data_IF_459564935480
#
_entry.id   IF_459564935480
#
_cell.length_a   1.000
_cell.length_b   1.000
_cell.length_c   1.000
_cell.angle_alpha   90.00
_cell.angle_beta   90.00
_cell.angle_gamma   90.00
#
_symmetry.space_group_name_H-M   'P 1'
#
loop_
_entity.id
_entity.type
_entity.pdbx_description
1 polymer ?
#
# COMPACT_ATOMS: atom_id res chain seq x y z
N UNK A 1 21.88 -43.14 48.48
CA UNK A 1 21.85 -43.37 46.39
C UNK A 1 20.65 -43.67 46.24
N UNK A 2 20.07 -43.09 45.76
CA UNK A 2 19.11 -43.01 44.39
C UNK A 2 18.56 -41.46 43.55
N UNK A 3 19.12 -41.43 42.62
CA UNK A 3 18.77 -40.66 41.83
C UNK A 3 17.87 -39.54 41.52
N UNK A 4 19.04 -38.59 41.33
CA UNK A 4 18.23 -37.47 40.05
C UNK A 4 18.25 -37.92 38.51
N UNK A 5 16.87 -37.67 38.15
CA UNK A 5 16.40 -37.67 37.07
C UNK A 5 16.35 -36.32 36.51
N UNK A 6 17.74 -35.48 35.67
CA UNK A 6 17.62 -35.48 34.69
C UNK A 6 16.69 -35.64 33.66
N UNK A 7 15.61 -34.90 33.91
CA UNK A 7 14.89 -34.86 32.17
C UNK A 7 15.38 -34.26 31.20
N UNK A 8 16.07 -35.02 30.19
CA UNK A 8 16.56 -34.84 28.91
C UNK A 8 15.55 -34.35 28.48
N UNK A 9 15.30 -33.25 27.79
CA UNK A 9 14.80 -32.83 27.25
C UNK A 9 15.50 -32.17 25.50
N UNK A 10 15.94 -32.96 24.57
CA UNK A 10 16.82 -33.12 23.63
C UNK A 10 15.83 -33.27 22.80
N UNK A 11 15.05 -32.15 21.69
CA UNK A 11 14.42 -32.45 20.76
C UNK A 11 14.92 -33.90 19.78
N UNK A 12 14.20 -34.51 19.54
CA UNK A 12 14.36 -35.82 18.31
C UNK A 12 14.06 -35.49 16.94
N UNK A 13 14.73 -35.46 16.08
CA UNK A 13 14.21 -34.77 14.76
C UNK A 13 13.86 -33.48 14.54
N UNK A 14 14.76 -32.06 14.90
CA UNK A 14 14.64 -32.06 13.27
C UNK A 14 13.99 -30.38 12.46
N UNK A 15 13.90 -29.38 13.14
CA UNK A 15 13.25 -28.07 12.62
C UNK A 15 12.30 -27.91 13.49
N UNK A 16 12.17 -26.58 14.12
CA UNK A 16 11.15 -26.04 14.88
C UNK A 16 10.25 -25.53 14.15
N UNK A 17 9.03 -25.96 15.16
CA UNK A 17 7.51 -25.82 14.51
C UNK A 17 7.53 -24.04 14.12
N UNK A 18 8.21 -23.04 14.51
CA UNK A 18 8.33 -22.04 14.10
C UNK A 18 9.05 -22.02 12.62
N UNK A 19 9.91 -22.16 12.89
CA UNK A 19 10.96 -22.25 12.00
C UNK A 19 10.35 -22.99 10.38
N UNK A 20 9.34 -23.95 10.61
CA UNK A 20 8.58 -24.70 9.80
C UNK A 20 7.43 -23.73 8.95
N UNK A 21 6.90 -22.95 9.76
CA UNK A 21 5.75 -22.14 9.53
C UNK A 21 6.10 -20.95 8.85
N UNK A 22 7.23 -20.14 9.37
CA UNK A 22 7.70 -18.85 8.68
C UNK A 22 8.52 -19.68 7.42
N UNK A 23 9.20 -20.98 7.15
CA UNK A 23 9.43 -21.32 5.70
C UNK A 23 8.09 -21.59 4.91
N UNK A 24 7.08 -22.45 5.34
CA UNK A 24 5.64 -22.07 4.68
C UNK A 24 5.49 -21.10 4.04
N UNK A 25 5.30 -19.77 5.09
CA UNK A 25 5.37 -18.58 4.56
C UNK A 25 5.85 -17.80 3.46
N UNK A 26 7.03 -18.21 3.72
CA UNK A 26 8.23 -17.63 2.49
C UNK A 26 7.95 -18.24 1.39
N UNK A 27 7.63 -19.84 1.17
CA UNK A 27 7.42 -19.75 0.32
C UNK A 27 6.24 -19.71 -0.47
N UNK A 28 5.53 -19.46 0.40
CA UNK A 28 4.05 -19.03 -0.17
C UNK A 28 3.84 -17.68 -0.85
N UNK A 29 4.76 -17.03 -0.34
CA UNK A 29 5.25 -15.44 -1.06
C UNK A 29 5.93 -15.65 -2.26
N UNK A 30 7.06 -16.49 -2.42
CA UNK A 30 7.57 -16.70 -3.63
C UNK A 30 6.23 -16.97 -4.63
N UNK A 31 5.83 -18.10 -4.65
CA UNK A 31 4.78 -18.42 -5.38
C UNK A 31 3.34 -17.32 -5.56
N UNK A 32 3.65 -16.50 -4.72
CA UNK A 32 2.53 -15.84 -5.33
C UNK A 32 3.27 -14.66 -6.04
N UNK A 33 4.63 -14.37 -5.59
CA UNK A 33 5.20 -13.29 -6.48
C UNK A 33 5.62 -13.87 -7.97
N UNK A 34 5.83 -14.83 -8.14
CA UNK A 34 6.30 -15.81 -9.62
C UNK A 34 4.81 -15.40 -10.35
N UNK A 35 3.87 -15.53 -9.73
CA UNK A 35 2.35 -15.31 -10.45
C UNK A 35 1.75 -13.72 -10.43
N UNK A 36 2.38 -13.38 -9.58
CA UNK A 36 1.32 -11.74 -9.56
C UNK A 36 2.14 -10.61 -9.46
N UNK A 37 3.90 -11.20 -9.43
CA UNK A 37 4.74 -10.05 -9.28
C UNK A 37 4.52 -9.19 -8.37
N UNK A 38 3.77 -9.32 -7.16
CA UNK A 38 2.90 -9.33 -5.68
C UNK A 38 2.55 -10.32 -4.64
N UNK A 39 3.20 -10.35 -3.47
CA UNK A 39 3.80 -8.91 -2.93
C UNK A 39 4.96 -9.38 -2.88
N UNK A 40 6.07 -8.06 -2.73
CA UNK A 40 7.31 -8.48 -2.54
C UNK A 40 8.25 -9.50 -1.28
N UNK A 41 8.73 -10.72 -1.62
CA UNK A 41 8.60 -11.31 -0.49
C UNK A 41 9.75 -10.94 0.71
N UNK A 42 10.64 -10.07 0.21
CA UNK A 42 11.31 -9.46 1.39
C UNK A 42 10.98 -8.15 2.44
N UNK A 43 9.72 -7.89 1.53
CA UNK A 43 9.10 -6.63 2.55
C UNK A 43 7.62 -7.11 1.92
N UNK A 44 6.59 -7.97 2.61
CA UNK A 44 5.89 -8.03 2.45
C UNK A 44 4.76 -7.06 3.02
N UNK A 45 3.60 -6.53 2.79
CA UNK A 45 2.81 -5.99 3.43
C UNK A 45 1.72 -6.49 4.84
N UNK A 46 2.03 -5.51 5.48
CA UNK A 46 2.25 -6.72 7.14
C UNK A 46 0.70 -7.56 7.21
N UNK A 47 -0.83 -6.76 6.39
CA UNK A 47 -1.36 -7.81 6.05
C UNK A 47 -1.87 -8.65 5.93
N UNK A 48 -0.66 -9.03 4.43
CA UNK A 48 -0.65 -10.67 3.60
C UNK A 48 0.11 -11.48 4.95
N UNK A 49 1.04 -11.33 5.98
CA UNK A 49 0.96 -12.01 6.93
C UNK A 49 -0.48 -12.47 7.96
N UNK A 50 -0.70 -11.51 8.22
CA UNK A 50 -2.46 -11.76 8.91
C UNK A 50 -2.99 -12.82 8.14
N UNK A 51 -3.22 -12.55 6.62
CA UNK A 51 -4.10 -13.34 5.89
C UNK A 51 -3.89 -14.72 5.81
N UNK A 52 -2.06 -15.37 5.80
CA UNK A 52 -1.66 -16.14 5.91
C UNK A 52 -1.91 -17.13 6.95
N UNK A 53 -1.62 -16.23 8.40
CA UNK A 53 -1.99 -16.98 9.72
C UNK A 53 -4.10 -17.40 9.90
N UNK A 54 -4.40 -16.60 9.46
CA UNK A 54 -5.98 -17.16 9.39
C UNK A 54 -6.38 -18.26 8.67
N UNK A 55 -5.58 -18.21 7.10
CA UNK A 55 -5.95 -18.91 6.45
C UNK A 55 -5.32 -19.81 5.49
N UNK A 56 -3.92 -19.64 6.11
CA UNK A 56 -2.67 -20.75 5.57
C UNK A 56 -2.51 -20.24 3.77
N UNK A 57 -1.71 -20.84 3.34
CA UNK A 57 -1.98 -20.99 1.63
C UNK A 57 -3.17 -20.40 1.14
N UNK A 58 -3.67 -19.44 0.29
CA UNK A 58 -4.07 -18.55 -0.41
C UNK A 58 -4.25 -18.79 -2.12
N UNK A 59 -4.47 -19.31 -2.78
CA UNK A 59 -4.30 -19.65 -4.55
C UNK A 59 -4.05 -18.43 -5.00
N UNK A 60 -3.33 -18.09 -5.56
CA UNK A 60 -2.81 -16.69 -6.40
C UNK A 60 -3.86 -15.98 -7.12
N UNK A 61 -5.40 -16.87 -7.97
CA UNK A 61 -5.98 -16.29 -8.63
C UNK A 61 -7.33 -15.46 -7.03
N UNK A 62 -7.42 -16.33 -6.17
CA UNK A 62 -8.31 -15.81 -5.03
C UNK A 62 -6.80 -15.12 -4.58
N UNK A 63 -5.94 -14.70 -3.78
CA UNK A 63 -5.00 -13.68 -3.17
C UNK A 63 -5.33 -12.52 -4.00
N UNK A 64 -4.92 -12.41 -5.59
CA UNK A 64 -5.19 -11.39 -6.38
C UNK A 64 -6.93 -10.28 -6.12
N UNK A 65 -8.04 -11.25 -6.09
CA UNK A 65 -9.15 -10.65 -5.99
C UNK A 65 -9.27 -9.85 -4.43
N UNK A 66 -8.54 -10.05 -3.59
CA UNK A 66 -8.43 -9.79 -1.89
C UNK A 66 -7.23 -8.85 -2.13
N UNK A 67 -6.37 -8.66 -2.80
CA UNK A 67 -5.52 -7.62 -2.67
C UNK A 67 -6.03 -6.36 -3.57
N UNK A 68 -6.84 -7.06 -5.08
CA UNK A 68 -7.51 -5.70 -5.41
C UNK A 68 -8.07 -5.19 -4.37
N UNK A 69 -9.58 -5.78 -3.90
CA UNK A 69 -10.49 -5.12 -3.07
C UNK A 69 -9.81 -4.54 -1.93
N UNK A 70 -8.52 -5.06 -1.43
CA UNK A 70 -7.81 -3.55 -0.38
C UNK A 70 -7.60 -2.51 -0.93
N UNK A 71 -6.65 -2.65 -2.27
CA UNK A 71 -6.28 -1.38 -2.55
C UNK A 71 -7.37 -0.24 -3.31
N UNK A 72 -8.55 -0.85 -3.46
CA UNK A 72 -9.72 -0.70 -3.97
C UNK A 72 -10.52 0.59 -2.22
N UNK A 73 -10.42 -0.17 -1.44
CA UNK A 73 -10.79 0.38 -0.26
C UNK A 73 -9.73 1.34 -0.07
N UNK A 74 -8.45 1.21 0.29
CA UNK A 74 -7.73 1.83 1.02
C UNK A 74 -7.58 3.25 -0.19
N UNK A 75 -7.53 3.05 -1.57
CA UNK A 75 -7.94 4.02 -2.44
C UNK A 75 -8.67 5.16 -2.41
N UNK A 76 -9.99 4.72 -2.32
CA UNK A 76 -10.94 4.90 -1.89
C UNK A 76 -11.71 6.14 -0.72
N UNK A 77 -10.37 5.07 0.50
CA UNK A 77 -10.48 6.58 1.44
C UNK A 77 -9.60 7.89 1.30
N UNK A 78 -8.37 7.28 0.37
CA UNK A 78 -7.37 7.87 0.64
C UNK A 78 -7.96 9.27 -0.56
N UNK A 79 -8.34 8.84 -1.63
CA UNK A 79 -8.96 9.81 -3.04
C UNK A 79 -10.26 10.70 -1.87
N UNK A 80 -11.12 10.33 -1.24
CA UNK A 80 -12.41 10.61 -0.49
C UNK A 80 -11.50 12.35 0.53
N UNK A 81 -10.74 12.17 1.34
CA UNK A 81 -10.11 12.74 1.94
C UNK A 81 -8.78 13.53 1.01
N UNK A 82 -8.12 13.36 0.04
CA UNK A 82 -7.52 14.14 -0.96
C UNK A 82 -8.35 14.80 -1.40
N UNK A 83 -9.68 14.53 -2.09
CA UNK A 83 -10.57 15.00 -2.37
C UNK A 83 -11.16 16.19 -1.98
N UNK A 84 -11.51 16.47 -0.64
CA UNK A 84 -12.15 17.00 0.08
C UNK A 84 -11.22 18.45 0.71
N UNK A 85 -10.22 17.74 0.56
CA UNK A 85 -8.96 19.17 0.74
C UNK A 85 -8.44 19.97 -0.98
N UNK A 86 -8.74 19.31 -1.82
CA UNK A 86 -8.79 19.71 -3.37
C UNK A 86 -9.74 21.09 -3.20
N UNK A 87 -11.30 20.16 -2.82
CA UNK A 87 -11.73 21.18 -3.53
C UNK A 87 -12.03 22.33 -1.97
N UNK A 88 -11.67 22.02 -1.06
CA UNK A 88 -11.34 23.10 -0.14
C UNK A 88 -10.30 24.19 -0.01
N UNK A 89 -9.72 23.80 -0.62
CA UNK A 89 -8.25 24.52 -1.17
C UNK A 89 -8.34 25.54 -2.81
N UNK A 90 -9.11 24.70 -3.54
CA UNK A 90 -8.83 25.40 -5.00
C UNK A 90 -10.17 25.23 -5.49
N UNK A 91 -11.30 24.81 -5.06
CA UNK A 91 -12.73 25.00 -5.39
C UNK A 91 -12.74 23.96 -6.67
N UNK A 92 -11.66 23.43 -6.95
CA UNK A 92 -12.11 21.68 -7.64
C UNK A 92 -13.01 20.76 -7.43
N UNK A 93 -14.29 20.53 -8.06
CA UNK A 93 -14.65 19.27 -7.21
C UNK A 93 -13.97 18.39 -7.93
N UNK A 94 -13.65 16.89 -7.05
CA UNK A 94 -13.27 15.71 -7.26
C UNK A 94 -13.90 14.72 -6.36
N UNK A 95 -15.36 14.46 -6.89
CA UNK A 95 -16.38 13.54 -6.19
C UNK A 95 -16.48 12.24 -6.29
N UNK A 96 -16.64 11.82 -5.31
CA UNK A 96 -16.27 9.89 -5.01
C UNK A 96 -16.53 9.18 -6.22
N UNK A 97 -17.37 9.86 -6.93
CA UNK A 97 -18.16 9.22 -8.27
C UNK A 97 -16.86 9.83 -9.50
N UNK A 98 -15.91 10.29 -9.20
CA UNK A 98 -14.71 10.72 -10.28
C UNK A 98 -14.66 10.15 -11.26
N UNK A 99 -14.87 10.12 -12.66
CA UNK A 99 -14.60 8.80 -13.66
C UNK A 99 -13.22 8.97 -13.95
N UNK A 100 -12.41 9.61 -13.40
CA UNK A 100 -10.97 9.94 -13.33
C UNK A 100 -10.27 8.54 -12.13
N UNK A 101 -11.30 8.94 -11.28
CA UNK A 101 -10.22 6.97 -10.94
C UNK A 101 -11.19 6.25 -11.26
N UNK A 102 -10.19 5.32 -11.45
CA UNK A 102 -10.62 4.00 -12.22
C UNK A 102 -10.26 3.14 -11.81
N UNK A 103 -10.86 1.70 -11.88
CA UNK A 103 -10.33 0.24 -11.93
C UNK A 103 -10.66 -0.33 -12.34
N UNK A 104 -9.35 -1.48 -12.52
CA UNK A 104 -9.54 -2.41 -13.70
C UNK A 104 -9.15 -3.53 -13.10
N UNK A 105 -10.09 -4.68 -12.83
CA UNK A 105 -10.17 -5.95 -12.41
C UNK A 105 -8.81 -6.78 -12.48
N UNK A 106 -8.80 -7.79 -11.85
CA UNK A 106 -7.48 -8.58 -12.00
C UNK A 106 -7.71 -9.61 -13.13
N UNK A 107 -6.38 -9.31 -14.44
CA UNK A 107 -6.30 -10.32 -15.33
C UNK A 107 -5.03 -10.42 -15.52
N UNK A 108 -5.08 -11.14 -16.81
CA UNK A 108 -3.27 -11.47 -17.54
C UNK A 108 -2.63 -10.29 -17.45
N UNK A 109 -2.81 -9.03 -17.55
CA UNK A 109 -2.27 -7.90 -17.81
C UNK A 109 -2.21 -7.10 -16.71
N UNK A 110 -3.14 -7.03 -15.49
CA UNK A 110 -2.76 -6.80 -14.58
C UNK A 110 -3.46 -7.54 -13.37
N UNK A 111 -2.37 -8.59 -12.69
CA UNK A 111 -2.38 -9.47 -12.29
C UNK A 111 -2.77 -9.42 -10.33
N UNK A 112 -2.69 -8.25 -10.31
CA UNK A 112 -3.30 -7.80 -8.85
C UNK A 112 -4.78 -6.80 -9.55
N UNK A 113 -4.84 -6.71 -10.35
CA UNK A 113 -5.81 -5.59 -10.80
C UNK A 113 -4.77 -4.03 -11.15
N UNK A 114 -5.67 -3.01 -11.74
CA UNK A 114 -4.81 -1.63 -11.67
C UNK A 114 -5.87 -0.47 -11.22
N UNK A 115 -5.49 0.43 -10.49
CA UNK A 115 -5.97 1.65 -9.68
C UNK A 115 -5.46 2.91 -10.36
N UNK A 116 -6.31 3.38 -11.07
CA UNK A 116 -5.18 4.76 -12.02
C UNK A 116 -6.04 6.24 -11.61
N UNK A 117 -5.88 6.79 -11.20
CA UNK A 117 -6.11 8.53 -11.39
C UNK A 117 -5.59 9.15 -12.76
N UNK A 118 -6.42 9.91 -13.53
CA UNK A 118 -7.27 10.65 -14.96
C UNK A 118 -5.98 9.84 -15.90
N UNK A 119 -5.27 8.40 -15.93
CA UNK A 119 -5.00 7.79 -16.79
C UNK A 119 -3.65 7.54 -15.98
N UNK A 120 -2.97 8.25 -14.82
CA UNK A 120 -1.87 7.94 -14.49
C UNK A 120 -1.81 6.47 -13.34
N UNK A 121 -1.17 5.84 -13.57
CA UNK A 121 -1.11 4.28 -12.69
C UNK A 121 -0.97 4.53 -11.19
N UNK A 122 -1.53 3.61 -10.14
CA UNK A 122 -1.08 3.31 -8.86
C UNK A 122 -0.50 2.24 -8.99
N UNK A 123 0.52 2.07 -8.69
CA UNK A 123 0.97 0.63 -8.46
C UNK A 123 1.29 0.11 -7.20
N UNK A 124 1.45 0.74 -6.74
CA UNK A 124 1.49 0.64 -4.59
C UNK A 124 0.22 0.02 -4.57
N UNK A 125 0.35 -0.99 -3.33
CA UNK A 125 -0.49 -1.84 -2.28
C UNK A 125 -0.17 -1.55 -0.99
N UNK A 126 0.63 -0.73 -0.85
CA UNK A 126 1.40 0.16 0.75
C UNK A 126 0.37 1.12 0.94
N UNK A 127 -0.64 1.21 1.34
CA UNK A 127 -1.40 2.32 1.83
C UNK A 127 -0.51 4.09 1.95
N UNK A 128 0.06 4.12 2.22
CA UNK A 128 0.99 5.16 2.93
C UNK A 128 1.89 5.79 1.52
N UNK A 129 2.42 4.62 1.02
CA UNK A 129 2.91 4.87 -0.57
C UNK A 129 1.78 5.17 -2.00
N UNK A 130 0.60 4.50 -1.54
CA UNK A 130 -0.18 4.88 -2.64
C UNK A 130 -1.16 5.68 -2.86
N UNK A 131 -0.92 6.37 -1.31
CA UNK A 131 -1.78 7.97 -1.10
C UNK A 131 -0.90 8.88 -1.48
N UNK A 132 0.51 8.49 -1.44
CA UNK A 132 1.71 9.67 -2.21
C UNK A 132 1.68 9.26 -3.84
N UNK A 133 1.52 8.03 -4.02
CA UNK A 133 1.23 8.23 -5.88
C UNK A 133 -0.07 8.90 -6.16
N UNK A 134 -1.37 8.43 -5.63
CA UNK A 134 -2.21 9.05 -5.96
C UNK A 134 -2.51 10.58 -5.89
N UNK A 135 -1.69 11.51 -4.39
CA UNK A 135 -1.73 13.03 -3.82
C UNK A 135 -0.90 13.75 -5.85
N UNK A 136 0.55 12.98 -5.98
CA UNK A 136 1.33 13.21 -7.50
C UNK A 136 0.26 13.37 -8.47
N UNK A 137 -0.32 12.26 -8.30
CA UNK A 137 -1.49 12.20 -10.10
C UNK A 137 -2.38 13.18 -9.77
N UNK A 138 -2.96 13.62 -9.10
CA UNK A 138 -3.69 14.79 -8.47
C UNK A 138 -3.33 16.18 -9.02
N UNK A 139 -2.16 15.70 -8.22
CA UNK A 139 -1.01 17.49 -8.51
C UNK A 139 -1.18 17.81 -10.05
N UNK A 140 -0.43 16.51 -10.24
CA UNK A 140 0.05 16.39 -12.03
C UNK A 140 -1.80 17.27 -13.09
N UNK A 141 -2.61 16.55 -12.44
CA UNK A 141 -3.64 16.68 -12.86
C UNK A 141 -4.74 18.16 -12.83
N UNK A 142 -4.27 18.46 -11.53
CA UNK A 142 -4.28 20.04 -11.41
C UNK A 142 -3.70 20.96 -12.20
N UNK A 143 -2.22 20.23 -12.16
CA UNK A 143 -1.50 21.67 -12.92
C UNK A 143 -1.68 21.50 -14.03
N UNK A 144 -2.08 20.38 -14.97
CA UNK A 144 -2.56 20.41 -16.39
C UNK A 144 -3.89 20.99 -17.11
N UNK A 145 -4.50 20.59 -16.12
CA UNK A 145 -6.11 20.59 -16.40
C UNK A 145 -6.69 21.43 -16.02
N UNK A 146 -6.49 22.36 -14.71
CA UNK A 146 -6.59 23.36 -13.79
C UNK A 146 -5.75 24.82 -13.83
N UNK A 147 -4.26 24.05 -14.23
CA UNK A 147 -3.36 25.56 -14.27
C UNK A 147 -3.52 25.64 -12.65
N UNK A 148 -3.52 24.82 -11.43
CA UNK A 148 -3.42 25.22 -10.08
C UNK A 148 -2.44 24.08 -9.70
N UNK A 149 -1.69 25.06 -9.15
CA UNK A 149 -0.54 24.61 -7.87
C UNK A 149 -1.37 24.38 -6.63
N UNK A 150 -0.98 23.02 -6.21
CA UNK A 150 -1.49 22.22 -4.94
C UNK A 150 -1.14 21.19 -4.73
N UNK A 151 -1.26 20.80 -3.05
CA UNK A 151 -1.13 22.02 -2.11
C UNK A 151 -0.30 22.99 -1.96
N UNK A 152 -0.10 23.89 -1.47
CA UNK A 152 0.66 24.98 -0.91
C UNK A 152 1.00 24.70 0.50
N UNK A 153 2.28 25.13 1.04
CA UNK A 153 3.12 25.16 1.88
C UNK A 153 2.46 26.53 2.69
N UNK A 154 1.85 26.13 4.36
CA UNK A 154 1.36 27.45 4.82
C UNK A 154 2.20 28.57 5.12
N UNK A 155 3.23 27.95 5.02
CA UNK A 155 4.37 29.30 5.82
C UNK A 155 5.08 29.57 4.39
N UNK A 156 5.36 28.88 3.39
CA UNK A 156 6.44 29.48 2.67
C UNK A 156 5.80 29.52 1.15
N UNK A 157 4.50 29.69 0.99
CA UNK A 157 3.79 29.61 -0.15
C UNK A 157 4.56 29.05 -1.67
N UNK A 158 4.70 28.11 -1.20
CA UNK A 158 5.14 27.01 -1.84
C UNK A 158 4.69 25.68 -2.67
N UNK A 159 5.04 25.33 -4.18
CA UNK A 159 3.99 23.68 -3.84
C UNK A 159 4.66 22.90 -2.89
N UNK A 160 4.16 22.18 -2.44
CA UNK A 160 4.62 21.07 -1.66
C UNK A 160 4.47 19.70 -2.30
N UNK A 161 5.72 18.78 -1.89
CA UNK A 161 5.45 17.15 -2.67
C UNK A 161 5.22 15.98 -1.67
N UNK A 162 4.15 15.17 -2.26
CA UNK A 162 3.96 13.69 -1.25
C UNK A 162 4.93 13.21 -1.20
N UNK A 163 5.12 12.72 -0.20
CA UNK A 163 6.54 11.53 0.09
C UNK A 163 5.80 10.86 1.60
N UNK A 164 6.20 9.50 1.42
CA UNK A 164 6.13 8.82 2.81
C UNK A 164 7.26 9.36 3.77
N UNK A 165 6.78 9.67 5.12
CA UNK A 165 7.77 10.27 6.46
C UNK A 165 7.53 9.41 7.94
N UNK A 166 8.24 9.18 8.21
CA UNK A 166 8.10 7.94 9.35
C UNK A 166 6.76 6.41 9.21
N UNK A 167 6.71 6.60 7.99
CA UNK A 167 5.65 5.84 7.87
C UNK A 167 4.12 6.22 7.22
N UNK A 168 4.03 7.48 7.02
CA UNK A 168 2.99 8.01 6.64
C UNK A 168 3.15 8.89 5.51
N UNK A 169 1.83 9.49 4.90
CA UNK A 169 1.99 9.92 3.84
C UNK A 169 1.48 11.13 4.20
N UNK A 170 2.15 12.49 3.75
CA UNK A 170 2.86 13.95 4.28
C UNK A 170 3.16 14.53 2.91
N UNK A 171 2.79 15.89 2.97
CA UNK A 171 3.22 16.41 1.92
C UNK A 171 4.50 17.75 2.58
N UNK A 172 5.42 17.36 1.82
CA UNK A 172 6.69 18.14 2.14
C UNK A 172 7.06 19.30 1.15
N UNK A 173 7.47 19.92 2.43
CA UNK A 173 7.97 21.84 2.10
C UNK A 173 9.83 21.82 1.90
N UNK A 174 10.29 21.51 0.66
CA UNK A 174 11.54 21.65 0.49
C UNK A 174 12.33 22.95 0.77
N UNK A 175 11.78 23.77 0.25
CA UNK A 175 12.37 25.49 1.36
C UNK A 175 12.32 25.66 2.58
N UNK A 176 11.80 24.54 3.04
CA UNK A 176 11.98 24.33 5.37
C UNK A 176 12.27 23.75 5.51
N UNK A 177 12.94 22.79 4.35
CA UNK A 177 12.78 20.69 4.93
C UNK A 177 12.02 20.30 6.26
N UNK A 178 10.63 20.56 6.23
CA UNK A 178 9.27 20.00 7.23
C UNK A 178 8.70 19.26 6.14
N UNK A 179 7.51 18.66 7.32
CA UNK A 179 6.49 18.37 6.90
C UNK A 179 5.44 19.50 7.27
N UNK A 180 4.62 19.61 5.74
CA UNK A 180 4.17 20.63 6.08
C UNK A 180 2.16 20.49 6.71
N UNK A 181 1.70 19.16 5.94
CA UNK A 181 0.56 18.92 6.80
C UNK A 181 0.67 17.04 5.91
N UNK A 182 -0.15 16.18 6.71
CA UNK A 182 -0.83 14.76 6.61
C UNK A 182 -1.47 14.81 5.30
N UNK A 183 -1.43 13.67 4.62
CA UNK A 183 -2.36 13.32 3.45
C UNK A 183 -3.67 12.82 4.08
#
# INVERSE_FOLDING_TARGET
MAQRQDKDTTPVNGCDPEERYDNAFRDWLHELYDVLDFPDPEAPPAWVRKLFESSGRVPPDRFAGIAFERRRTDITEAFTRVAATVHTQTGVDLSVNNPDLAFEHPSDEFPIGLVSFAGSPIWSADPPEMYVALAEAIQSYLADRHRKVWPLCPRHHLGTHPRVAAGQAVWWCYAGAHESEPI
#
